data_IF_998697695434
#
_entry.id   IF_998697695434
#
_cell.length_a   1.000
_cell.length_b   1.000
_cell.length_c   1.000
_cell.angle_alpha   90.00
_cell.angle_beta   90.00
_cell.angle_gamma   90.00
#
_symmetry.space_group_name_H-M   'P 1'
#
loop_
_entity.id
_entity.type
_entity.pdbx_description
1 polymer ?
#
# COMPACT_ATOMS: atom_id res chain seq x y z
N UNK A 1 14.54 6.06 6.63
CA UNK A 1 12.82 7.30 5.73
C UNK A 1 12.34 6.40 5.55
N UNK A 2 10.97 6.85 6.14
CA UNK A 2 9.47 6.10 5.64
C UNK A 2 9.35 5.85 3.93
N UNK A 3 8.52 4.93 3.52
CA UNK A 3 8.10 5.36 2.59
C UNK A 3 7.14 6.20 2.28
N UNK A 4 6.50 6.41 3.37
CA UNK A 4 5.53 7.57 3.06
C UNK A 4 5.75 9.28 2.53
N UNK A 5 7.35 9.36 3.23
CA UNK A 5 8.15 10.62 3.40
C UNK A 5 8.93 10.52 1.98
N UNK A 6 8.78 9.45 1.54
CA UNK A 6 9.57 10.22 0.24
C UNK A 6 8.27 9.95 -0.90
N UNK A 7 7.35 9.60 -0.54
CA UNK A 7 6.05 9.59 -1.34
C UNK A 7 5.81 11.12 -1.46
N UNK A 8 5.58 11.43 -0.06
CA UNK A 8 4.82 13.39 0.08
C UNK A 8 6.60 13.96 -0.80
N UNK A 9 7.85 13.47 -0.35
CA UNK A 9 8.30 14.55 -1.14
C UNK A 9 8.23 14.46 -3.21
N UNK A 10 7.33 13.26 -3.64
CA UNK A 10 7.55 13.34 -5.05
C UNK A 10 6.32 13.90 -5.14
N UNK A 11 5.64 13.27 -4.58
CA UNK A 11 4.22 14.16 -5.02
C UNK A 11 4.34 16.05 -5.01
N UNK A 12 4.91 16.81 -3.71
CA UNK A 12 4.90 17.74 -3.55
C UNK A 12 5.67 18.57 -5.09
N UNK A 13 7.12 17.39 -5.19
CA UNK A 13 7.58 17.81 -6.34
C UNK A 13 7.27 18.13 -7.73
N UNK A 14 5.85 17.56 -8.08
CA UNK A 14 5.29 17.19 -8.88
C UNK A 14 4.20 17.79 -9.38
N UNK A 15 3.43 18.64 -8.05
CA UNK A 15 2.75 20.04 -7.83
C UNK A 15 3.73 20.91 -8.03
N UNK A 16 4.66 20.99 -7.77
CA UNK A 16 5.74 22.17 -7.69
C UNK A 16 5.87 22.18 -10.05
N UNK A 17 6.21 21.24 -10.46
CA UNK A 17 6.51 20.72 -12.07
C UNK A 17 4.86 21.27 -12.97
N UNK A 18 3.61 21.03 -12.25
CA UNK A 18 2.59 21.51 -12.49
C UNK A 18 2.29 23.07 -12.89
N UNK A 19 2.86 23.41 -11.53
CA UNK A 19 3.35 25.11 -11.68
C UNK A 19 4.23 25.50 -12.46
N UNK A 20 5.14 24.88 -13.15
CA UNK A 20 6.33 25.02 -14.12
C UNK A 20 7.63 25.14 -13.35
N UNK A 21 7.74 24.46 -12.15
CA UNK A 21 9.08 25.10 -11.32
C UNK A 21 9.19 24.20 -11.53
N UNK A 22 10.48 23.63 -12.42
CA UNK A 22 11.80 22.48 -12.77
C UNK A 22 12.89 22.09 -11.66
N UNK A 23 13.59 24.02 -11.47
CA UNK A 23 14.70 23.94 -10.66
C UNK A 23 14.45 25.19 -9.85
N UNK A 24 15.07 25.52 -8.69
CA UNK A 24 15.44 26.45 -8.22
C UNK A 24 16.77 27.14 -8.08
N UNK A 25 17.59 28.14 -8.74
CA UNK A 25 18.63 28.72 -8.60
C UNK A 25 19.55 27.42 -9.12
N UNK A 26 19.48 27.27 -10.04
CA UNK A 26 19.95 25.99 -11.18
C UNK A 26 19.86 24.87 -10.53
N UNK A 27 19.19 24.16 -9.59
CA UNK A 27 19.33 22.99 -9.07
C UNK A 27 17.87 22.24 -9.23
N UNK A 28 18.14 21.00 -9.39
CA UNK A 28 16.34 20.66 -9.09
C UNK A 28 15.95 20.36 -8.47
N UNK A 29 14.69 20.17 -8.06
CA UNK A 29 13.97 20.65 -6.90
C UNK A 29 13.93 19.18 -6.17
N UNK A 30 14.79 18.37 -6.24
CA UNK A 30 14.86 16.75 -5.34
C UNK A 30 16.45 17.28 -4.62
N UNK A 31 17.09 18.80 -5.00
CA UNK A 31 18.22 18.62 -4.23
C UNK A 31 17.98 20.40 -2.94
N UNK A 32 16.79 20.45 -3.41
CA UNK A 32 16.33 21.71 -2.46
C UNK A 32 15.34 20.90 -1.49
N UNK A 33 14.40 20.15 -1.65
CA UNK A 33 13.55 19.26 -1.43
C UNK A 33 14.12 18.19 -0.74
N UNK A 34 13.91 17.49 0.46
CA UNK A 34 14.32 16.15 0.81
C UNK A 34 12.96 16.25 1.98
N UNK A 35 12.92 14.70 2.76
CA UNK A 35 12.39 14.25 3.59
C UNK A 35 12.46 14.96 4.83
N UNK A 36 13.42 15.80 5.42
CA UNK A 36 13.56 16.75 6.22
C UNK A 36 12.82 18.23 6.57
N UNK A 37 12.44 18.67 4.84
CA UNK A 37 12.19 19.76 4.99
C UNK A 37 10.47 19.92 3.88
N UNK A 38 10.05 18.77 2.93
CA UNK A 38 9.24 18.75 2.54
C UNK A 38 7.64 19.40 2.90
N UNK A 39 7.82 19.57 4.52
CA UNK A 39 6.53 20.07 4.88
C UNK A 39 6.43 21.31 5.75
N UNK A 40 7.70 21.95 5.64
CA UNK A 40 8.29 23.42 5.68
C UNK A 40 7.43 24.21 4.97
N UNK A 41 6.71 24.89 4.49
CA UNK A 41 6.26 26.04 4.23
C UNK A 41 6.46 27.21 3.56
N UNK A 42 7.63 27.63 5.09
CA UNK A 42 8.45 28.51 5.01
C UNK A 42 9.84 28.46 4.65
N UNK A 43 10.15 27.26 4.45
CA UNK A 43 11.84 26.52 3.53
C UNK A 43 11.24 26.95 2.09
N UNK A 44 10.12 26.19 1.43
CA UNK A 44 9.73 26.00 0.23
C UNK A 44 9.55 27.00 -0.01
N UNK A 45 8.77 28.07 0.52
CA UNK A 45 8.26 29.31 -0.28
C UNK A 45 9.57 30.22 -0.30
N UNK A 46 10.02 30.60 0.80
CA UNK A 46 11.36 31.09 0.31
C UNK A 46 12.50 30.70 -0.93
N UNK A 47 12.63 29.53 -1.21
CA UNK A 47 13.49 29.47 -1.97
C UNK A 47 12.36 29.12 -3.38
N UNK A 48 11.32 29.06 -3.53
CA UNK A 48 10.62 29.09 -4.67
C UNK A 48 9.88 30.59 -4.76
N UNK A 49 10.44 31.87 -3.93
CA UNK A 49 9.80 32.92 -3.88
C UNK A 49 10.99 33.84 -4.57
N UNK A 50 12.25 33.39 -4.05
CA UNK A 50 13.76 33.66 -4.29
C UNK A 50 13.91 33.45 -6.05
N UNK A 51 13.22 32.45 -6.36
CA UNK A 51 13.45 31.91 -7.67
C UNK A 51 12.53 32.90 -8.75
N UNK A 52 11.57 33.08 -8.39
CA UNK A 52 10.75 34.23 -8.80
C UNK A 52 11.21 35.13 -9.39
N UNK A 53 11.91 36.12 -8.07
CA UNK A 53 12.42 37.61 -8.06
C UNK A 53 13.42 37.65 -9.29
N UNK A 54 14.56 36.54 -8.73
CA UNK A 54 15.41 36.01 -9.65
C UNK A 54 15.32 35.43 -11.67
N UNK A 55 14.15 35.28 -11.67
CA UNK A 55 14.24 34.76 -12.99
C UNK A 55 12.78 35.42 -13.64
N UNK A 56 11.72 36.00 -13.08
CA UNK A 56 10.69 36.70 -13.41
C UNK A 56 10.71 37.95 -13.47
N UNK A 57 11.05 38.49 -12.45
CA UNK A 57 11.59 39.90 -12.45
C UNK A 57 12.73 40.92 -13.13
N UNK A 58 12.26 41.97 -13.94
CA UNK A 58 13.72 42.66 -14.34
C UNK A 58 13.95 44.11 -13.21
N UNK A 59 15.05 43.57 -12.75
CA UNK A 59 15.83 44.87 -12.01
C UNK A 59 16.38 45.65 -12.94
N UNK A 60 15.91 47.01 -12.38
CA UNK A 60 16.69 48.10 -13.21
C UNK A 60 18.06 48.64 -12.74
N UNK A 61 19.25 48.50 -12.74
CA UNK A 61 19.99 49.14 -11.52
C UNK A 61 20.81 50.36 -12.40
N UNK A 62 21.02 51.73 -12.38
CA UNK A 62 21.18 52.86 -12.66
C UNK A 62 20.70 52.86 -14.61
N UNK A 63 19.49 52.73 -14.76
CA UNK A 63 18.90 52.71 -15.51
C UNK A 63 19.10 51.39 -16.95
N UNK A 64 19.98 50.61 -15.81
CA UNK A 64 20.15 49.55 -17.18
C UNK A 64 19.26 47.97 -16.63
N UNK A 65 18.51 47.60 -17.73
CA UNK A 65 18.41 46.26 -16.89
C UNK A 65 19.28 45.08 -16.63
N UNK A 66 19.26 44.53 -15.42
CA UNK A 66 19.96 44.07 -14.67
C UNK A 66 19.33 42.53 -14.77
N UNK A 67 20.23 41.37 -15.01
CA UNK A 67 19.63 40.09 -14.56
C UNK A 67 19.16 39.23 -15.88
N UNK A 68 18.84 38.22 -15.72
CA UNK A 68 18.44 37.25 -16.93
C UNK A 68 16.91 36.63 -16.10
N UNK A 69 16.05 37.53 -16.32
CA UNK A 69 15.11 37.12 -16.43
C UNK A 69 14.06 36.53 -17.59
N UNK A 70 13.37 35.74 -17.52
CA UNK A 70 12.35 35.28 -18.60
C UNK A 70 10.59 35.20 -18.26
N UNK A 71 10.66 35.89 -18.92
CA UNK A 71 8.75 36.53 -18.72
C UNK A 71 8.10 34.89 -19.61
N UNK A 72 8.84 34.31 -20.34
CA UNK A 72 8.27 32.98 -21.03
C UNK A 72 8.38 31.96 -20.35
N UNK A 73 9.03 31.96 -19.78
CA UNK A 73 8.90 30.82 -18.15
C UNK A 73 7.45 30.24 -17.65
N UNK A 74 7.49 28.87 -17.97
CA UNK A 74 5.92 28.41 -17.38
C UNK A 74 5.89 29.04 -15.77
N UNK A 75 6.33 29.04 -15.00
CA UNK A 75 6.23 29.22 -13.97
C UNK A 75 5.82 31.02 -14.11
N UNK A 76 7.22 31.62 -14.59
CA UNK A 76 6.69 33.02 -14.83
C UNK A 76 5.05 33.38 -15.19
N UNK A 77 5.08 32.83 -16.26
CA UNK A 77 3.60 32.95 -16.86
C UNK A 77 2.41 33.01 -15.76
N UNK A 78 2.51 31.75 -15.14
CA UNK A 78 1.81 30.85 -13.96
C UNK A 78 1.54 32.14 -13.06
N UNK A 79 2.42 32.67 -12.61
CA UNK A 79 2.01 33.72 -11.46
C UNK A 79 1.74 35.33 -12.02
N UNK A 80 1.88 35.64 -13.18
CA UNK A 80 1.16 36.69 -13.95
C UNK A 80 -0.01 36.42 -14.69
N UNK A 81 -0.38 34.91 -14.64
CA UNK A 81 -1.74 34.87 -15.08
C UNK A 81 -3.21 35.13 -15.27
N UNK A 82 -3.02 36.81 -14.86
CA UNK A 82 -4.13 37.08 -14.80
C UNK A 82 -4.37 38.55 -15.79
N UNK A 83 -2.75 38.72 -16.83
CA UNK A 83 -3.05 39.57 -18.05
C UNK A 83 -2.87 40.88 -17.11
N UNK A 84 -2.07 40.53 -15.93
CA UNK A 84 -1.68 42.07 -14.61
C UNK A 84 0.17 41.90 -15.87
N UNK A 85 0.09 42.75 -16.28
CA UNK A 85 1.47 43.31 -16.83
C UNK A 85 2.25 44.03 -16.12
N UNK A 86 1.88 43.97 -14.52
CA UNK A 86 2.37 44.95 -13.50
C UNK A 86 2.27 44.22 -12.50
N UNK A 87 1.58 43.52 -12.07
CA UNK A 87 1.63 41.93 -10.88
C UNK A 87 2.36 42.85 -9.72
N UNK A 88 1.55 43.81 -8.62
CA UNK A 88 2.60 43.71 -7.39
C UNK A 88 3.41 42.50 -6.83
N UNK A 89 4.34 42.88 -6.28
CA UNK A 89 5.34 42.04 -5.71
C UNK A 89 4.76 41.32 -4.56
N UNK A 90 3.38 41.91 -3.84
CA UNK A 90 3.04 41.47 -2.11
C UNK A 90 2.19 40.65 -3.20
N UNK A 91 1.58 40.54 -4.48
CA UNK A 91 0.68 39.81 -4.66
C UNK A 91 1.02 38.47 -5.36
N UNK A 92 2.21 38.63 -6.12
CA UNK A 92 2.98 37.81 -6.41
C UNK A 92 3.55 36.65 -5.33
N UNK A 93 3.85 37.36 -4.12
CA UNK A 93 4.50 36.72 -2.96
C UNK A 93 2.80 35.76 -2.18
N UNK A 94 1.94 36.16 -2.31
CA UNK A 94 0.64 35.80 -1.86
C UNK A 94 0.52 34.38 -2.38
N UNK A 95 -0.25 34.42 -3.53
CA UNK A 95 -0.38 33.30 -5.33
C UNK A 95 0.37 32.06 -4.81
N UNK A 96 2.31 32.41 -4.79
CA UNK A 96 3.27 31.66 -4.64
C UNK A 96 3.18 30.76 -3.52
N UNK A 97 2.67 31.57 -2.22
CA UNK A 97 2.49 31.26 -1.03
C UNK A 97 1.43 29.99 -0.47
N UNK A 98 0.13 30.57 -0.81
CA UNK A 98 -0.51 29.68 -1.26
C UNK A 98 -0.45 28.48 -2.18
N UNK A 99 0.03 28.45 -3.41
CA UNK A 99 0.34 27.29 -4.20
C UNK A 99 1.55 26.64 -3.73
N UNK A 100 2.86 27.25 -3.00
CA UNK A 100 3.17 26.21 -2.13
C UNK A 100 2.42 25.30 -1.03
N UNK A 101 2.25 26.15 -0.30
CA UNK A 101 1.19 25.77 1.14
C UNK A 101 0.19 24.60 0.34
N UNK A 102 -0.04 24.64 -1.03
CA UNK A 102 -1.02 23.68 -1.54
C UNK A 102 -0.46 22.19 -2.00
N UNK A 103 0.85 22.71 -2.37
CA UNK A 103 2.21 21.54 -2.81
C UNK A 103 2.09 20.86 -1.51
N UNK A 104 2.30 21.09 -0.71
CA UNK A 104 3.26 20.91 0.95
C UNK A 104 1.97 19.87 1.54
N UNK A 105 0.79 20.08 1.35
CA UNK A 105 -0.69 19.49 1.56
C UNK A 105 -0.79 18.51 0.93
N UNK A 106 -0.92 18.44 -0.11
CA UNK A 106 -0.91 17.37 -1.22
C UNK A 106 0.23 16.28 -0.59
N UNK A 107 1.24 16.93 -0.93
CA UNK A 107 2.81 16.02 -0.43
C UNK A 107 2.32 15.34 1.42
N UNK A 108 1.97 16.37 1.99
CA UNK A 108 2.14 15.54 3.55
C UNK A 108 0.28 14.14 3.38
N UNK A 109 -0.48 14.67 2.38
CA UNK A 109 -2.02 13.65 2.45
C UNK A 109 -1.14 12.21 1.59
N UNK A 110 0.11 12.65 0.39
CA UNK A 110 0.12 11.69 0.22
C UNK A 110 1.45 10.59 1.08
N UNK A 111 2.34 11.34 1.69
CA UNK A 111 2.57 10.11 2.57
C UNK A 111 2.18 9.45 3.93
N UNK A 112 0.82 10.24 4.33
CA UNK A 112 -0.05 9.63 5.15
C UNK A 112 -1.01 8.78 4.33
N UNK A 113 -1.33 8.19 3.06
CA UNK A 113 -1.94 7.26 2.50
C UNK A 113 -0.54 6.21 2.50
N UNK A 114 0.60 6.69 1.95
CA UNK A 114 1.38 5.68 1.94
C UNK A 114 1.69 4.81 2.81
N UNK A 115 2.22 5.76 4.33
CA UNK A 115 2.10 5.58 5.71
C UNK A 115 1.29 4.40 6.06
N UNK A 116 -0.41 4.89 5.95
CA UNK A 116 -1.65 3.98 6.02
C UNK A 116 -1.19 2.61 5.19
N UNK A 117 -1.37 2.69 3.89
CA UNK A 117 -1.12 1.31 3.41
C UNK A 117 0.21 0.53 3.76
N UNK A 118 1.49 1.35 4.26
CA UNK A 118 2.64 0.28 4.49
C UNK A 118 1.77 -0.41 6.16
N UNK A 119 0.80 0.16 7.05
CA UNK A 119 0.98 -0.62 8.19
C UNK A 119 -0.04 -1.33 7.93
N UNK A 120 -0.90 -1.26 7.23
CA UNK A 120 -1.53 -2.42 6.68
C UNK A 120 -1.59 -3.84 6.04
N UNK A 121 -0.21 -3.53 5.21
CA UNK A 121 0.24 -4.63 4.98
C UNK A 121 1.17 -5.24 5.54
N UNK A 122 2.26 -4.59 6.52
CA UNK A 122 2.74 -5.11 7.65
C UNK A 122 1.61 -6.12 8.39
N UNK A 123 0.02 -5.32 9.00
CA UNK A 123 -0.38 -5.87 9.62
C UNK A 123 -1.01 -7.24 9.36
N UNK A 124 -1.22 -7.34 8.00
CA UNK A 124 -1.40 -8.44 7.07
C UNK A 124 -0.60 -9.78 7.60
N UNK A 125 0.74 -9.36 7.21
CA UNK A 125 1.87 -9.73 6.63
C UNK A 125 1.86 -10.43 8.22
N UNK A 126 2.40 -9.72 9.59
CA UNK A 126 1.77 -10.33 11.13
C UNK A 126 1.03 -11.09 11.47
N UNK A 127 -0.41 -10.95 10.64
CA UNK A 127 -1.34 -11.88 11.27
C UNK A 127 -1.23 -13.30 10.60
N UNK A 128 -0.73 -12.93 8.90
CA UNK A 128 -0.44 -14.35 8.15
C UNK A 128 0.50 -15.51 8.92
N UNK A 129 1.27 -14.23 9.59
CA UNK A 129 2.86 -15.04 10.15
C UNK A 129 2.42 -16.02 10.72
N UNK A 130 2.10 -15.00 12.26
CA UNK A 130 1.25 -15.65 13.35
C UNK A 130 1.00 -16.72 13.18
N UNK A 131 -0.44 -16.91 11.84
CA UNK A 131 -1.66 -18.00 11.76
C UNK A 131 -0.69 -19.20 11.55
N UNK A 132 0.34 -18.86 10.05
CA UNK A 132 0.90 -20.12 9.68
C UNK A 132 1.75 -20.45 11.11
N UNK A 133 2.48 -19.76 12.44
CA UNK A 133 2.91 -20.04 13.38
C UNK A 133 2.04 -20.98 14.31
N UNK A 134 0.86 -21.09 14.30
CA UNK A 134 0.00 -21.16 15.15
C UNK A 134 -0.57 -22.67 14.31
N UNK A 135 -0.53 -22.76 12.79
CA UNK A 135 -0.89 -24.05 12.31
C UNK A 135 0.21 -24.95 12.49
N UNK A 136 1.50 -24.17 11.84
CA UNK A 136 2.77 -25.70 12.37
C UNK A 136 2.36 -25.86 13.62
N UNK A 137 2.50 -25.28 15.03
CA UNK A 137 2.43 -25.91 16.06
C UNK A 137 1.18 -27.07 16.18
N UNK A 138 -0.50 -26.54 15.67
CA UNK A 138 -1.17 -27.51 15.97
C UNK A 138 -1.48 -28.57 15.77
N UNK A 139 -0.95 -28.23 14.22
CA UNK A 139 -1.16 -29.81 13.21
C UNK A 139 -0.07 -30.52 13.65
N UNK A 140 0.75 -30.49 14.43
CA UNK A 140 1.50 -31.86 15.07
C UNK A 140 0.43 -32.61 16.19
N UNK A 141 -0.41 -31.68 16.87
CA UNK A 141 -1.02 -31.88 17.80
C UNK A 141 -2.67 -32.81 17.43
N UNK A 142 -3.23 -32.59 16.71
CA UNK A 142 -4.18 -32.89 15.59
C UNK A 142 -3.94 -34.14 14.76
N UNK A 143 -3.23 -34.32 14.36
CA UNK A 143 -2.18 -35.13 13.14
C UNK A 143 -2.71 -36.43 14.19
N UNK A 144 -1.97 -36.96 15.06
CA UNK A 144 -2.17 -38.57 15.47
C UNK A 144 -3.26 -38.09 16.30
N UNK A 145 -4.13 -37.65 16.32
CA UNK A 145 -5.92 -37.66 17.11
C UNK A 145 -6.60 -38.43 15.80
N UNK A 146 -6.08 -37.46 14.76
CA UNK A 146 -7.46 -38.28 13.40
C UNK A 146 -7.08 -39.47 13.04
N UNK A 147 -5.72 -39.98 12.97
CA UNK A 147 -4.95 -40.54 12.59
C UNK A 147 -5.51 -42.03 13.40
N UNK A 148 -5.74 -41.67 14.97
CA UNK A 148 -6.16 -43.03 15.76
C UNK A 148 -7.70 -43.04 15.45
N UNK A 149 -8.34 -41.89 14.93
CA UNK A 149 -9.55 -42.29 14.82
C UNK A 149 -10.14 -42.90 13.58
N UNK A 150 -9.09 -42.45 12.46
CA UNK A 150 -9.15 -43.41 11.29
C UNK A 150 -9.07 -44.72 11.86
N UNK A 151 -7.77 -44.96 12.34
CA UNK A 151 -7.39 -46.39 12.78
C UNK A 151 -8.64 -47.42 13.83
N UNK A 152 -8.94 -46.79 14.43
CA UNK A 152 -10.39 -47.42 14.76
C UNK A 152 -11.53 -47.86 14.05
N UNK A 153 -12.04 -46.66 13.25
CA UNK A 153 -13.11 -46.57 12.24
C UNK A 153 -12.55 -48.09 11.29
N UNK A 154 -11.24 -47.96 10.76
CA UNK A 154 -11.26 -49.11 10.26
C UNK A 154 -11.35 -50.72 10.85
N UNK A 155 -10.76 -50.84 12.13
CA UNK A 155 -10.91 -52.07 12.81
C UNK A 155 -12.54 -52.40 12.98
N UNK A 156 -12.94 -51.04 13.24
CA UNK A 156 -14.78 -51.51 13.27
C UNK A 156 -15.00 -52.00 12.33
N UNK A 157 -14.81 -51.64 10.84
CA UNK A 157 -15.44 -51.65 9.60
C UNK A 157 -15.05 -53.08 9.35
N UNK A 158 -13.63 -53.83 9.87
CA UNK A 158 -12.94 -55.23 9.09
C UNK A 158 -14.24 -56.18 10.46
N UNK A 159 -13.86 -55.53 11.68
CA UNK A 159 -15.25 -56.33 12.66
C UNK A 159 -16.81 -56.81 12.19
N UNK A 160 -17.31 -55.49 11.48
CA UNK A 160 -18.42 -55.76 10.70
C UNK A 160 -18.71 -56.51 9.60
N UNK A 161 -17.83 -55.93 8.41
CA UNK A 161 -17.49 -57.22 6.96
C UNK A 161 -17.50 -58.48 7.65
N UNK A 162 -16.33 -59.36 8.23
CA UNK A 162 -16.66 -60.28 8.76
C UNK A 162 -17.81 -60.73 9.40
N UNK A 163 -18.10 -59.93 10.50
CA UNK A 163 -19.53 -60.21 11.15
C UNK A 163 -20.60 -60.72 10.74
N UNK A 164 -20.91 -59.46 9.22
CA UNK A 164 -21.97 -60.25 8.47
C UNK A 164 -21.68 -61.45 7.61
N UNK A 165 -20.77 -61.51 6.87
CA UNK A 165 -20.20 -62.84 6.40
C UNK A 165 -20.81 -64.24 7.42
N UNK A 166 -20.08 -63.79 8.43
CA UNK A 166 -20.59 -65.05 9.54
C UNK A 166 -21.61 -65.30 9.72
N UNK A 167 -22.54 -64.23 9.97
CA UNK A 167 -23.93 -64.07 10.31
C UNK A 167 -24.53 -64.56 9.03
N UNK A 168 -24.36 -64.44 8.20
CA UNK A 168 -24.48 -64.95 6.87
C UNK A 168 -24.39 -66.11 6.44
N UNK A 169 -23.02 -67.16 6.85
CA UNK A 169 -22.65 -68.43 6.59
C UNK A 169 -23.68 -69.27 7.92
N UNK A 170 -23.81 -68.90 9.00
CA UNK A 170 -24.63 -69.24 10.07
C UNK A 170 -26.36 -69.29 9.84
N UNK A 171 -26.75 -67.97 9.30
CA UNK A 171 -28.24 -68.28 8.53
C UNK A 171 -28.00 -69.16 7.15
N UNK A 172 -27.42 -69.75 6.69
CA UNK A 172 -27.16 -70.38 5.36
C UNK A 172 -26.86 -71.68 6.26
N UNK A 173 -26.26 -72.38 6.81
CA UNK A 173 -26.52 -73.26 7.55
C UNK A 173 -27.80 -73.82 8.33
N UNK A 174 -28.54 -73.16 8.89
CA UNK A 174 -29.38 -73.59 9.35
C UNK A 174 -30.85 -73.42 8.72
N UNK A 175 -30.80 -72.73 7.39
CA UNK A 175 -31.79 -72.92 6.79
C UNK A 175 -31.65 -74.39 5.94
N UNK A 176 -30.45 -74.97 5.44
CA UNK A 176 -30.21 -76.36 4.61
C UNK A 176 -30.53 -77.55 5.84
N UNK A 177 -30.37 -77.37 7.45
CA UNK A 177 -30.71 -78.19 8.45
C UNK A 177 -32.18 -78.70 8.47
N UNK A 178 -33.05 -77.39 8.54
CA UNK A 178 -34.48 -77.20 8.21
C UNK A 178 -35.23 -78.14 6.82
N UNK A 179 -34.17 -77.41 6.04
CA UNK A 179 -35.00 -78.23 4.52
C UNK A 179 -34.23 -80.20 5.22
N UNK A 180 -33.10 -80.66 5.85
CA UNK A 180 -33.02 -81.69 5.73
C UNK A 180 -33.98 -82.36 6.69
N UNK A 181 -34.38 -82.26 7.90
CA UNK A 181 -35.10 -82.52 8.71
C UNK A 181 -36.74 -83.42 8.19
N UNK A 182 -37.22 -81.54 7.15
CA UNK A 182 -38.51 -82.32 6.51
C UNK A 182 -37.78 -83.61 6.03
N UNK A 183 -37.35 -83.82 4.70
CA UNK A 183 -37.28 -84.43 4.19
C UNK A 183 -37.10 -86.61 4.90
N UNK A 184 -36.54 -86.24 5.86
CA UNK A 184 -36.56 -87.41 6.84
C UNK A 184 -37.61 -87.71 7.46
N UNK A 185 -38.87 -86.40 7.24
CA UNK A 185 -40.45 -86.78 8.21
C UNK A 185 -41.20 -87.06 7.44
N UNK A 186 -40.98 -87.03 6.16
CA UNK A 186 -42.26 -88.50 4.91
C UNK A 186 -41.10 -89.77 5.00
#
# INVERSE_FOLDING_TARGET
MSAGDIAGVNALIDQLHTLGIYFVDHKPLKTIIDVTNYMNVSVINHNVYSHYITSCTSSFVNGKLVGTFNTSDPFCKFVHSNHLDNLPRNLAKTIIKEKVKEAVAEGTQAADVVAEATADEVTKAAIETSKKAIDAATTTYYTPIIASIVAIVLIVLIMVIIYKILRYRRKKKMKKKLQYIKLLEE
#
